data_IF_922697531473
#
_entry.id   IF_922697531473
#
_cell.length_a   1.000
_cell.length_b   1.000
_cell.length_c   1.000
_cell.angle_alpha   90.00
_cell.angle_beta   90.00
_cell.angle_gamma   90.00
#
_symmetry.space_group_name_H-M   'P 1'
#
loop_
_entity.id
_entity.type
_entity.pdbx_description
1 polymer ?
#
# COMPACT_ATOMS: atom_id res chain seq x y z
N UNK A 1 30.43 43.35 17.52
CA UNK A 1 28.82 42.44 17.18
C UNK A 1 29.79 41.40 17.29
N UNK A 2 29.08 40.67 18.51
CA UNK A 2 28.60 39.24 18.40
C UNK A 2 27.67 38.63 17.23
N UNK A 3 28.02 37.93 16.67
CA UNK A 3 27.11 37.12 15.96
C UNK A 3 26.64 36.01 16.49
N UNK A 4 25.52 35.82 17.25
CA UNK A 4 24.65 34.94 17.76
C UNK A 4 25.20 33.61 17.12
N UNK A 5 25.96 32.41 17.36
CA UNK A 5 25.61 31.56 16.75
C UNK A 5 24.58 30.81 16.04
N UNK A 6 23.57 30.79 15.31
CA UNK A 6 22.59 30.21 15.06
C UNK A 6 22.27 28.64 15.59
N UNK A 7 23.34 27.84 15.55
CA UNK A 7 23.46 26.49 15.77
C UNK A 7 22.79 25.91 17.17
N UNK A 8 22.31 26.91 18.28
CA UNK A 8 22.08 26.60 19.51
C UNK A 8 20.45 26.42 19.38
N UNK A 9 19.87 26.79 18.19
CA UNK A 9 18.17 27.29 18.45
C UNK A 9 17.61 25.82 18.10
N UNK A 10 18.14 24.71 18.08
CA UNK A 10 17.20 23.59 18.13
C UNK A 10 18.30 22.60 19.34
N UNK A 11 17.14 21.93 19.89
CA UNK A 11 17.80 21.03 20.95
C UNK A 11 18.24 19.89 20.37
N UNK A 12 19.26 19.28 20.92
CA UNK A 12 20.09 18.21 20.11
C UNK A 12 19.19 17.07 20.57
N UNK A 13 18.04 16.65 19.47
CA UNK A 13 17.42 15.44 20.11
C UNK A 13 18.35 14.21 19.68
N UNK A 14 18.68 12.98 20.47
CA UNK A 14 19.40 12.15 20.12
C UNK A 14 19.00 11.13 19.10
N UNK A 15 20.40 10.44 18.35
CA UNK A 15 19.89 9.92 16.98
C UNK A 15 18.49 8.86 16.74
N UNK A 16 18.88 8.25 18.14
CA UNK A 16 17.69 6.93 17.90
C UNK A 16 16.38 7.81 18.01
N UNK A 17 16.32 8.59 19.32
CA UNK A 17 14.91 9.40 18.93
C UNK A 17 14.22 10.11 18.36
N UNK A 18 15.28 10.53 17.55
CA UNK A 18 15.36 11.47 16.17
C UNK A 18 14.71 10.68 14.99
N UNK A 19 15.30 9.19 14.82
CA UNK A 19 14.67 8.44 14.08
C UNK A 19 13.29 7.41 14.19
N UNK A 20 13.40 7.38 15.80
CA UNK A 20 12.35 6.94 16.10
C UNK A 20 10.87 7.68 16.07
N UNK A 21 11.25 9.49 15.96
CA UNK A 21 10.25 10.66 15.82
C UNK A 21 9.71 10.47 14.48
N UNK A 22 11.02 10.39 13.53
CA UNK A 22 10.73 10.43 11.85
C UNK A 22 9.98 9.61 11.91
N UNK A 23 10.21 8.37 12.28
CA UNK A 23 9.35 7.21 11.92
C UNK A 23 8.31 7.08 12.23
N UNK A 24 7.39 7.47 13.29
CA UNK A 24 6.35 7.65 14.04
C UNK A 24 5.72 9.14 13.23
N UNK A 25 5.75 9.81 13.00
CA UNK A 25 5.37 11.13 11.73
C UNK A 25 5.28 10.41 10.61
N UNK A 26 6.36 10.11 9.94
CA UNK A 26 5.75 9.16 9.20
C UNK A 26 4.65 8.31 8.86
N UNK A 27 4.92 7.31 9.53
CA UNK A 27 3.82 6.13 9.51
C UNK A 27 2.08 6.72 9.68
N UNK A 28 2.16 7.93 9.96
CA UNK A 28 1.09 9.07 10.31
C UNK A 28 0.34 8.81 8.69
N UNK A 29 0.75 9.23 7.67
CA UNK A 29 0.57 9.53 6.00
C UNK A 29 -0.43 7.97 6.02
N UNK A 30 -0.02 6.71 6.28
CA UNK A 30 -0.61 5.93 6.13
C UNK A 30 -1.74 5.26 6.49
N UNK A 31 -1.77 5.48 8.62
CA UNK A 31 -1.98 5.14 9.41
C UNK A 31 -3.40 6.19 9.63
N UNK A 32 -2.88 7.75 9.82
CA UNK A 32 -3.85 8.79 9.84
C UNK A 32 -4.74 9.37 8.95
N UNK A 33 -3.50 8.88 7.67
CA UNK A 33 -4.68 9.78 6.68
C UNK A 33 -5.01 8.49 5.42
N UNK A 34 -5.14 7.33 5.91
CA UNK A 34 -5.16 6.29 5.39
C UNK A 34 -6.81 6.59 4.87
N UNK A 35 -7.20 5.90 3.43
CA UNK A 35 -8.83 6.05 3.29
C UNK A 35 -9.67 5.68 4.22
N UNK A 36 -10.63 6.02 4.90
CA UNK A 36 -11.23 5.95 5.68
C UNK A 36 -11.88 4.15 5.49
N UNK A 37 -12.76 4.56 4.37
CA UNK A 37 -13.56 3.13 3.58
C UNK A 37 -12.94 1.95 3.33
N UNK A 38 -11.39 2.09 2.47
CA UNK A 38 -10.65 0.79 2.18
C UNK A 38 -9.56 0.62 2.96
N UNK A 39 -9.11 1.71 3.71
CA UNK A 39 -8.10 1.04 4.41
C UNK A 39 -6.43 1.91 3.58
N UNK A 40 -6.99 1.97 2.66
CA UNK A 40 -5.55 1.87 1.23
C UNK A 40 -4.88 3.82 1.52
N UNK A 41 -3.38 3.67 0.87
CA UNK A 41 -3.04 4.70 1.25
C UNK A 41 -3.82 6.05 -0.08
N UNK A 42 -3.66 6.90 0.24
CA UNK A 42 -4.12 8.14 -0.42
C UNK A 42 -2.99 8.57 -1.53
N UNK A 43 -3.19 8.90 -2.47
CA UNK A 43 -2.41 9.69 -3.28
C UNK A 43 -1.74 10.76 -2.80
N UNK A 44 -2.28 11.78 -2.57
CA UNK A 44 -1.78 12.59 -1.29
C UNK A 44 -3.06 13.18 -0.35
N UNK A 45 -2.21 14.00 0.33
CA UNK A 45 -3.81 14.30 1.61
C UNK A 45 -4.47 15.27 1.33
N UNK A 46 -4.67 15.27 -0.04
CA UNK A 46 -5.14 16.73 -0.35
C UNK A 46 -6.63 15.82 -1.86
N UNK A 47 -5.94 14.42 -1.87
CA UNK A 47 -6.36 13.79 -3.15
C UNK A 47 -8.20 13.30 -3.09
N UNK A 48 -8.92 13.66 -2.15
CA UNK A 48 -10.13 13.13 -1.50
C UNK A 48 -10.01 11.31 -1.16
N UNK A 49 -10.79 10.61 -2.54
CA UNK A 49 -11.40 9.32 -2.78
C UNK A 49 -10.07 8.78 -3.55
N UNK A 50 -9.05 9.28 -3.69
CA UNK A 50 -7.95 8.74 -4.69
C UNK A 50 -6.90 8.33 -4.21
N UNK A 51 -6.95 6.82 -4.11
CA UNK A 51 -6.13 5.99 -3.47
C UNK A 51 -5.20 5.42 -4.15
N UNK A 52 -3.57 5.00 -4.18
CA UNK A 52 -2.71 4.14 -4.93
C UNK A 52 -2.66 3.08 -4.39
N UNK A 53 -2.31 2.11 -5.69
CA UNK A 53 -2.27 0.89 -5.69
C UNK A 53 -0.25 0.69 -4.61
N UNK A 54 0.04 1.00 -5.55
CA UNK A 54 1.87 1.03 -5.31
C UNK A 54 1.65 1.43 -3.39
N UNK A 55 1.17 2.58 -3.38
CA UNK A 55 1.22 3.31 -2.69
C UNK A 55 0.69 2.56 -0.91
N UNK A 56 -0.19 2.03 -1.18
CA UNK A 56 -1.02 1.23 -0.36
C UNK A 56 0.30 -0.13 0.23
N UNK A 57 0.84 -0.47 -1.00
CA UNK A 57 1.74 -1.75 -0.50
C UNK A 57 3.13 -1.00 0.40
N UNK A 58 3.24 -0.02 0.01
CA UNK A 58 4.49 1.02 1.32
C UNK A 58 3.88 1.08 2.50
N UNK A 59 2.26 1.65 2.74
CA UNK A 59 1.55 1.43 3.50
C UNK A 59 1.73 0.21 4.42
N UNK A 60 1.11 -0.77 4.02
CA UNK A 60 1.28 -2.35 4.16
C UNK A 60 2.66 -2.44 5.61
N UNK A 61 3.36 -2.31 4.26
CA UNK A 61 4.69 -2.68 5.42
C UNK A 61 4.79 -1.78 5.77
N UNK A 62 4.87 -0.07 5.95
CA UNK A 62 4.76 1.05 7.38
C UNK A 62 3.88 0.18 8.74
N UNK A 63 2.76 -0.53 8.60
CA UNK A 63 2.06 -0.84 9.29
C UNK A 63 2.95 -2.41 9.93
N UNK A 64 3.51 -3.24 9.40
CA UNK A 64 4.24 -3.92 9.80
C UNK A 64 5.37 -3.62 10.84
N UNK A 65 5.87 -2.37 10.26
CA UNK A 65 7.04 -1.79 11.29
C UNK A 65 6.34 -1.37 12.45
N UNK A 66 5.25 -0.38 12.43
CA UNK A 66 4.70 0.59 13.35
C UNK A 66 4.36 -0.93 14.40
N UNK A 67 3.79 -1.87 13.89
CA UNK A 67 3.50 -2.69 14.70
C UNK A 67 4.69 -3.75 15.91
N UNK A 68 5.64 -4.24 15.41
CA UNK A 68 6.85 -4.54 15.59
C UNK A 68 7.70 -3.48 16.61
N UNK A 69 7.74 -2.24 16.25
CA UNK A 69 7.79 -0.86 17.01
C UNK A 69 7.02 -0.61 18.18
N UNK A 70 5.66 -1.21 18.37
CA UNK A 70 4.55 -0.94 19.13
C UNK A 70 4.20 0.36 18.89
N UNK A 71 3.99 1.12 17.60
CA UNK A 71 2.97 2.29 17.48
C UNK A 71 1.87 1.95 17.17
N UNK A 72 1.36 0.75 16.94
CA UNK A 72 0.16 0.24 17.12
C UNK A 72 0.30 -1.64 17.58
N UNK A 73 -0.77 -2.11 18.19
CA UNK A 73 -1.14 -3.45 18.05
C UNK A 73 -1.15 -3.85 17.02
N UNK A 74 -0.29 -5.61 17.16
CA UNK A 74 -0.76 -6.66 16.19
C UNK A 74 -1.55 -6.45 15.31
N UNK A 75 -3.22 -6.91 16.34
CA UNK A 75 -4.54 -6.39 16.42
C UNK A 75 -4.89 -5.79 14.99
N UNK A 76 -4.99 -4.24 15.74
CA UNK A 76 -5.05 -3.44 14.60
C UNK A 76 -4.23 -3.29 13.38
N UNK A 77 -3.10 -4.10 13.19
CA UNK A 77 -2.70 -3.87 12.09
C UNK A 77 -3.09 -5.09 10.78
N UNK A 78 -3.39 -6.26 11.78
CA UNK A 78 -3.82 -7.54 11.17
C UNK A 78 -5.31 -6.97 10.44
N UNK A 79 -5.77 -6.14 11.49
CA UNK A 79 -7.33 -6.15 10.64
C UNK A 79 -7.89 -4.75 9.34
N UNK A 80 -6.20 -3.77 9.82
CA UNK A 80 -6.39 -2.48 8.76
C UNK A 80 -6.02 -3.71 7.29
N UNK A 81 -5.01 -4.41 7.29
CA UNK A 81 -4.51 -5.25 6.29
C UNK A 81 -5.41 -5.77 5.96
N UNK A 82 -6.35 -6.48 6.49
CA UNK A 82 -7.60 -7.90 6.19
C UNK A 82 -8.43 -6.77 5.70
N UNK A 83 -9.10 -5.06 5.95
CA UNK A 83 -9.76 -4.19 5.45
C UNK A 83 -9.08 -4.13 4.21
N UNK A 84 -8.31 -3.87 4.06
CA UNK A 84 -7.29 -3.45 2.48
C UNK A 84 -7.29 -4.43 1.40
N UNK A 85 -7.23 -5.52 1.80
CA UNK A 85 -7.68 -7.27 1.24
C UNK A 85 -9.04 -7.53 0.29
N UNK A 86 -9.90 -7.09 1.93
CA UNK A 86 -11.17 -7.30 1.50
C UNK A 86 -11.64 -5.97 0.43
N UNK A 87 -11.49 -4.72 0.63
CA UNK A 87 -11.38 -4.24 -0.15
C UNK A 87 -11.11 -4.02 -1.58
N UNK A 88 -10.00 -4.92 -1.97
CA UNK A 88 -9.26 -5.18 -3.22
C UNK A 88 -9.68 -6.49 -3.67
N UNK A 89 -10.38 -7.24 -3.19
CA UNK A 89 -11.78 -8.73 -3.64
C UNK A 89 -12.44 -8.39 -4.37
N UNK A 90 -13.19 -7.51 -3.11
CA UNK A 90 -14.60 -7.17 -3.55
C UNK A 90 -15.47 -5.94 -3.90
N UNK A 91 -14.46 -5.00 -4.18
CA UNK A 91 -14.98 -3.46 -4.37
C UNK A 91 -14.19 -3.20 -6.08
N UNK A 92 -12.51 -3.50 -6.15
CA UNK A 92 -11.74 -3.42 -7.40
C UNK A 92 -12.05 -4.12 -8.44
N UNK A 93 -12.03 -3.08 -9.44
CA UNK A 93 -11.96 -3.98 -10.84
C UNK A 93 -10.14 -4.64 -10.60
N UNK A 94 -10.12 -5.84 -10.97
CA UNK A 94 -8.86 -6.79 -11.45
C UNK A 94 -9.39 -6.83 -12.63
N UNK A 95 -7.93 -6.15 -13.52
CA UNK A 95 -7.41 -6.50 -15.06
C UNK A 95 -6.93 -7.70 -15.00
N UNK A 96 -6.71 -9.08 -15.12
CA UNK A 96 -6.48 -10.21 -15.50
C UNK A 96 -5.47 -9.96 -14.22
N UNK A 97 -6.20 -10.14 -13.02
CA UNK A 97 -5.51 -9.93 -11.61
C UNK A 97 -4.92 -8.75 -10.94
N UNK A 98 -4.40 -8.18 -12.24
CA UNK A 98 -3.69 -6.94 -11.70
C UNK A 98 -4.78 -5.62 -11.89
N UNK A 99 -4.58 -4.66 -10.93
CA UNK A 99 -5.05 -3.55 -10.19
C UNK A 99 -5.04 -2.12 -11.42
N UNK A 100 -5.70 -1.50 -11.23
CA UNK A 100 -5.17 0.21 -11.71
C UNK A 100 -3.92 1.10 -10.72
N UNK A 101 -3.23 1.86 -11.55
CA UNK A 101 -2.60 2.92 -10.69
C UNK A 101 -3.60 3.86 -9.53
N UNK A 102 -4.73 4.02 -10.13
CA UNK A 102 -5.36 4.86 -9.13
C UNK A 102 -7.00 4.00 -9.13
N UNK A 103 -7.25 4.31 -8.18
CA UNK A 103 -8.48 3.50 -7.32
C UNK A 103 -9.55 4.60 -6.76
N UNK A 104 -10.58 4.59 -6.98
CA UNK A 104 -11.48 5.32 -5.79
C UNK A 104 -11.69 5.03 -4.58
N UNK A 105 -10.98 5.54 -3.40
CA UNK A 105 -11.13 4.11 -2.24
C UNK A 105 -12.59 4.17 -1.36
N UNK A 106 -13.51 4.93 -1.64
CA UNK A 106 -14.60 4.77 -1.73
C UNK A 106 -15.67 3.76 -2.16
N UNK A 107 -15.38 3.48 -3.70
CA UNK A 107 -16.24 2.71 -4.83
C UNK A 107 -15.64 1.54 -5.43
N UNK A 108 -14.27 1.37 -5.23
CA UNK A 108 -13.28 0.39 -5.82
C UNK A 108 -13.44 0.19 -7.23
N UNK A 109 -14.10 1.57 -7.64
CA UNK A 109 -13.77 2.43 -9.23
C UNK A 109 -12.08 2.54 -9.81
N UNK A 110 -11.81 2.26 -10.74
CA UNK A 110 -10.97 2.63 -11.33
C UNK A 110 -10.64 4.17 -11.91
N UNK A 111 -9.37 4.74 -11.62
CA UNK A 111 -8.96 5.94 -11.69
C UNK A 111 -8.08 6.12 -13.03
N UNK A 112 -8.57 6.67 -13.99
CA UNK A 112 -7.67 6.43 -15.26
C UNK A 112 -6.28 7.36 -14.75
N UNK A 113 -5.38 7.26 -14.52
CA UNK A 113 -3.96 8.01 -14.71
C UNK A 113 -3.58 8.47 -16.21
N UNK A 114 -4.25 8.14 -17.06
CA UNK A 114 -4.49 9.22 -18.51
C UNK A 114 -5.32 8.38 -19.29
N UNK A 115 -5.74 8.90 -20.50
CA UNK A 115 -6.65 8.71 -21.50
C UNK A 115 -6.34 7.10 -21.48
N UNK A 116 -5.03 6.90 -22.21
CA UNK A 116 -4.54 5.62 -22.52
C UNK A 116 -4.44 4.30 -21.06
N UNK A 117 -4.02 5.13 -20.11
CA UNK A 117 -3.55 4.77 -18.81
C UNK A 117 -5.11 4.20 -17.88
N UNK A 118 -6.19 3.02 -18.31
CA UNK A 118 -7.50 3.27 -17.48
C UNK A 118 -7.59 1.79 -17.06
N UNK A 119 -6.43 1.55 -16.93
CA UNK A 119 -6.89 -0.47 -16.67
C UNK A 119 -5.33 -0.77 -15.78
N UNK A 120 -4.93 -1.99 -15.59
CA UNK A 120 -4.05 -2.49 -14.98
C UNK A 120 -2.57 -1.81 -15.12
N UNK A 121 -2.38 -1.77 -14.14
CA UNK A 121 -0.66 -0.87 -13.41
C UNK A 121 -0.20 -2.10 -13.21
N UNK A 122 1.04 -2.83 -13.21
CA UNK A 122 2.20 -4.01 -13.15
C UNK A 122 2.56 -3.56 -12.07
N UNK A 123 3.51 -2.09 -12.29
CA UNK A 123 4.65 -1.87 -11.68
C UNK A 123 3.68 -1.41 -10.04
N UNK A 124 2.51 -0.53 -10.10
CA UNK A 124 1.94 -0.79 -9.07
C UNK A 124 1.31 -1.76 -8.21
N UNK A 125 0.73 -2.52 -9.06
CA UNK A 125 0.70 -4.12 -8.63
C UNK A 125 1.37 -4.52 -7.57
N UNK A 126 2.28 -5.12 -8.39
CA UNK A 126 3.79 -5.63 -7.90
C UNK A 126 4.50 -4.78 -6.53
N UNK A 127 4.01 -3.55 -6.36
CA UNK A 127 4.39 -3.19 -5.18
C UNK A 127 3.58 -3.01 -4.47
N UNK A 128 2.46 -3.28 -4.79
CA UNK A 128 1.24 -3.47 -3.37
C UNK A 128 1.43 -5.02 -3.52
N UNK A 129 1.80 -5.79 -3.72
CA UNK A 129 1.99 -7.41 -3.34
C UNK A 129 3.38 -7.78 -2.80
N UNK A 130 4.33 -6.80 -3.00
CA UNK A 130 5.58 -6.95 -1.94
C UNK A 130 4.98 -6.79 -0.85
N UNK A 131 4.16 -5.27 -0.51
CA UNK A 131 3.52 -5.61 0.82
C UNK A 131 2.86 -6.58 1.32
N UNK A 132 1.92 -6.84 0.40
CA UNK A 132 0.91 -8.14 1.22
C UNK A 132 1.65 -9.27 0.84
N UNK A 133 2.84 -9.52 0.21
CA UNK A 133 3.54 -10.93 0.41
C UNK A 133 4.36 -10.77 1.82
N UNK A 134 4.85 -10.02 2.17
CA UNK A 134 5.23 -8.99 3.73
C UNK A 134 4.66 -9.70 4.77
N UNK A 135 3.29 -8.81 4.40
CA UNK A 135 2.26 -9.05 5.88
C UNK A 135 1.93 -10.43 5.92
N UNK A 136 1.75 -11.16 4.82
CA UNK A 136 1.40 -12.82 5.07
C UNK A 136 2.27 -13.60 5.41
N UNK A 137 3.65 -13.34 5.24
CA UNK A 137 4.81 -14.12 6.03
C UNK A 137 4.73 -13.45 7.29
N UNK A 138 4.28 -11.74 7.87
CA UNK A 138 4.72 -11.13 9.11
C UNK A 138 3.08 -12.44 10.20
N UNK A 139 2.21 -12.48 9.46
CA UNK A 139 0.96 -12.46 10.41
C UNK A 139 0.80 -14.00 9.92
N UNK A 140 1.60 -14.88 10.97
CA UNK A 140 1.91 -16.20 10.55
C UNK A 140 1.65 -16.83 11.46
N UNK A 141 0.71 -16.36 12.81
CA UNK A 141 -0.02 -17.07 14.41
C UNK A 141 -1.40 -17.87 13.74
N UNK A 142 -1.59 -19.03 14.59
CA UNK A 142 -2.68 -19.33 14.27
C UNK A 142 -3.83 -19.35 14.72
N UNK A 143 -4.21 -18.16 14.24
CA UNK A 143 -5.63 -17.67 14.32
C UNK A 143 -6.15 -17.80 13.32
N UNK A 144 -7.75 -17.49 13.28
CA UNK A 144 -8.67 -17.60 12.30
C UNK A 144 -8.30 -16.00 11.22
N UNK A 145 -8.30 -15.21 11.86
CA UNK A 145 -7.92 -14.03 11.36
C UNK A 145 -6.90 -13.82 10.54
N UNK A 146 -5.59 -14.46 10.95
CA UNK A 146 -4.24 -14.28 10.29
C UNK A 146 -4.19 -14.90 9.34
N UNK A 147 -4.96 -16.44 9.68
CA UNK A 147 -5.11 -17.67 8.72
C UNK A 147 -5.98 -17.08 7.62
N UNK A 148 -7.16 -16.63 7.74
CA UNK A 148 -8.15 -16.05 6.84
C UNK A 148 -6.79 -14.85 5.44
N UNK A 149 -6.22 -14.11 5.93
CA UNK A 149 -5.91 -13.24 5.69
C UNK A 149 -4.77 -13.71 4.58
N UNK A 150 -3.83 -14.82 5.29
CA UNK A 150 -2.65 -15.36 4.72
C UNK A 150 -3.33 -16.02 3.37
N UNK A 151 -4.73 -16.76 3.36
CA UNK A 151 -5.30 -17.16 2.34
C UNK A 151 -5.96 -16.01 1.42
N UNK A 152 -6.54 -15.26 1.90
CA UNK A 152 -6.66 -14.19 1.02
C UNK A 152 -5.75 -13.72 -0.20
N UNK A 153 -4.88 -13.14 0.41
CA UNK A 153 -3.68 -12.70 -0.02
C UNK A 153 -2.83 -13.44 -1.45
N UNK A 154 -2.69 -14.82 -0.48
CA UNK A 154 -2.61 -16.05 -1.45
C UNK A 154 -3.42 -15.92 -2.82
N UNK A 155 -4.61 -15.92 -2.81
CA UNK A 155 -5.71 -16.21 -3.47
C UNK A 155 -5.50 -14.90 -4.65
N UNK A 156 -5.28 -13.57 -4.24
CA UNK A 156 -5.26 -12.66 -5.01
C UNK A 156 -3.95 -12.86 -5.86
N UNK A 157 -2.77 -12.87 -4.83
CA UNK A 157 -1.61 -13.78 -5.80
C UNK A 157 -1.83 -14.42 -7.04
N UNK A 158 -2.63 -15.31 -6.84
CA UNK A 158 -2.26 -16.99 -7.78
C UNK A 158 -3.17 -16.23 -9.07
N UNK A 159 -4.17 -15.13 -8.92
CA UNK A 159 -5.00 -14.53 -9.28
C UNK A 159 -4.65 -13.76 -11.01
N UNK A 160 -3.05 -13.08 -10.08
CA UNK A 160 -2.63 -12.41 -11.71
C UNK A 160 -1.87 -13.53 -13.13
N UNK A 161 -2.72 -13.06 -13.72
CA UNK A 161 -2.32 -13.77 -14.98
C UNK A 161 -1.05 -12.71 -15.64
N UNK A 162 0.50 -13.04 -14.85
CA UNK A 162 1.75 -12.73 -15.98
C UNK A 162 1.59 -12.99 -16.98
N UNK A 163 1.52 -13.85 -17.83
CA UNK A 163 1.43 -14.09 -18.92
C UNK A 163 0.91 -13.18 -20.14
N UNK A 164 -0.40 -13.34 -19.68
CA UNK A 164 -1.55 -11.74 -20.44
C UNK A 164 -0.75 -10.94 -20.51
N UNK A 165 0.29 -10.20 -19.56
CA UNK A 165 0.98 -8.67 -19.73
C UNK A 165 2.21 -9.00 -20.63
N UNK A 166 2.83 -10.03 -21.30
CA UNK A 166 4.05 -10.28 -21.99
C UNK A 166 3.68 -9.91 -22.83
N UNK A 167 4.72 -8.78 -23.49
CA UNK A 167 4.49 -8.01 -24.80
C UNK A 167 4.95 -9.05 -25.87
N UNK A 168 3.69 -9.15 -26.81
CA UNK A 168 3.57 -10.31 -28.05
C UNK A 168 4.43 -11.36 -27.61
N UNK A 169 4.33 -12.01 -26.71
CA UNK A 169 4.98 -13.52 -26.00
C UNK A 169 6.40 -13.26 -25.63
N UNK A 170 7.23 -11.77 -25.80
CA UNK A 170 8.41 -11.72 -25.23
C UNK A 170 8.79 -11.94 -23.78
N UNK A 171 10.24 -11.88 -23.29
CA UNK A 171 10.26 -12.06 -22.11
C UNK A 171 10.39 -10.63 -21.27
N UNK A 172 9.77 -9.87 -21.81
CA UNK A 172 9.28 -8.40 -21.04
C UNK A 172 7.59 -8.22 -20.84
N UNK A 173 7.42 -7.78 -19.86
CA UNK A 173 5.93 -7.31 -19.29
C UNK A 173 5.99 -5.83 -19.68
N UNK A 174 4.33 -5.75 -19.99
CA UNK A 174 3.75 -4.46 -20.28
C UNK A 174 4.09 -3.57 -18.61
N UNK A 175 4.13 -2.32 -18.81
CA UNK A 175 3.97 -1.73 -17.74
C UNK A 175 2.75 -1.65 -16.99
N UNK A 176 1.46 -1.15 -18.24
CA UNK A 176 0.18 -0.72 -18.15
C UNK A 176 -0.43 -1.87 -19.10
N UNK A 177 -1.58 -1.83 -18.79
CA UNK A 177 -2.36 -2.67 -19.94
C UNK A 177 -4.13 -1.83 -20.13
N UNK A 178 -4.57 -1.84 -20.78
CA UNK A 178 -5.75 -0.86 -21.23
C UNK A 178 -6.36 -1.98 -21.71
N UNK A 179 -8.09 -1.86 -21.25
CA UNK A 179 -9.22 -2.77 -21.84
C UNK A 179 -9.24 -2.09 -23.23
N UNK A 180 -8.77 -0.86 -23.57
CA UNK A 180 -9.83 0.18 -24.09
C UNK A 180 -8.64 0.78 -25.67
N UNK A 181 -7.61 -0.06 -25.25
CA UNK A 181 -6.44 0.55 -26.22
C UNK A 181 -5.31 -0.68 -26.42
#
# INVERSE_FOLDING_TARGET
KTGMDDTDKFERIPDEDLLTLVQKQTFKYFWDFGHEYSGMARERTTSGDVVTTGGTGFGVMAMLVAAERGFITRQQAVERVQKIVTFLDKECTAYHGAYAHWINGATGATKPFSEKDNGADLVETSLLFQGLLAARAYFKENTEVESRLRADITRLWEAIDWTWFRKNGEDVLYWHWSPDY
#
